data_IF_588040161634
#
_entry.id   IF_588040161634
#
_cell.length_a   1.000
_cell.length_b   1.000
_cell.length_c   1.000
_cell.angle_alpha   90.00
_cell.angle_beta   90.00
_cell.angle_gamma   90.00
#
_symmetry.space_group_name_H-M   'P 1'
#
loop_
_entity.id
_entity.type
_entity.pdbx_description
1 polymer ?
#
# COMPACT_ATOMS: atom_id res chain seq x y z
N UNK A 1 -1.94 16.24 -14.08
CA UNK A 1 -1.44 17.55 -14.87
C UNK A 1 -1.18 17.77 -16.41
N UNK A 2 -1.06 16.60 -16.99
CA UNK A 2 -0.79 17.13 -18.65
C UNK A 2 -2.69 17.17 -18.86
N UNK A 3 -3.01 16.88 -18.34
CA UNK A 3 -4.63 17.12 -18.75
C UNK A 3 -5.48 18.51 -18.35
N UNK A 4 -5.13 18.48 -17.64
CA UNK A 4 -5.25 20.33 -16.66
C UNK A 4 -6.91 20.24 -16.05
N UNK A 5 -7.31 20.77 -16.74
CA UNK A 5 -8.85 21.00 -16.00
C UNK A 5 -9.53 19.74 -17.02
N UNK A 6 -9.44 19.26 -17.98
CA UNK A 6 -10.12 17.90 -18.61
C UNK A 6 -9.71 16.85 -18.36
N UNK A 7 -8.88 16.54 -16.97
CA UNK A 7 -9.44 15.48 -15.68
C UNK A 7 -10.33 15.54 -14.85
N UNK A 8 -11.09 15.97 -14.85
CA UNK A 8 -12.40 16.69 -13.90
C UNK A 8 -13.35 15.60 -14.52
N UNK A 9 -13.73 14.58 -13.76
CA UNK A 9 -14.78 13.52 -13.63
C UNK A 9 -14.38 12.35 -14.19
N UNK A 10 -12.66 11.89 -14.48
CA UNK A 10 -11.86 10.52 -15.22
C UNK A 10 -11.94 9.81 -13.67
N UNK A 11 -12.53 8.89 -13.81
CA UNK A 11 -12.49 7.96 -13.29
C UNK A 11 -11.61 6.83 -13.50
N UNK A 12 -10.76 6.58 -12.12
CA UNK A 12 -9.65 5.96 -11.97
C UNK A 12 -9.50 4.76 -10.98
N UNK A 13 -8.90 3.83 -11.28
CA UNK A 13 -9.05 2.20 -10.98
C UNK A 13 -8.16 2.37 -9.84
N UNK A 14 -8.38 1.62 -8.50
CA UNK A 14 -7.32 2.17 -6.99
C UNK A 14 -7.16 0.70 -6.75
N UNK A 15 -5.83 0.38 -6.17
CA UNK A 15 -5.42 -0.75 -5.72
C UNK A 15 -4.68 -0.90 -4.54
N UNK A 16 -4.89 0.59 -3.89
CA UNK A 16 -5.10 0.65 -1.74
C UNK A 16 -6.46 1.69 -1.54
N UNK A 17 -6.36 1.92 -0.06
CA UNK A 17 -7.15 2.81 0.41
C UNK A 17 -6.87 3.79 0.02
N UNK A 18 -7.48 4.80 0.21
CA UNK A 18 -7.65 6.39 -0.55
C UNK A 18 -6.65 6.78 0.52
N UNK A 19 -5.05 7.66 0.32
CA UNK A 19 -4.41 7.92 1.26
C UNK A 19 -4.52 9.35 2.26
N UNK A 20 -5.92 9.44 2.40
CA UNK A 20 -6.11 9.94 3.43
C UNK A 20 -7.57 9.50 4.08
N UNK A 21 -7.52 8.31 4.12
CA UNK A 21 -8.74 7.45 4.72
C UNK A 21 -8.33 6.84 6.06
N UNK A 22 -8.83 7.29 7.44
CA UNK A 22 -8.34 6.89 8.07
C UNK A 22 -8.66 5.89 9.16
N UNK A 23 -9.68 5.17 8.09
CA UNK A 23 -10.30 4.13 8.52
C UNK A 23 -9.25 2.96 8.24
N UNK A 24 -8.12 3.10 7.73
CA UNK A 24 -7.27 1.95 7.57
C UNK A 24 -6.05 2.32 8.32
N UNK A 25 -5.65 1.40 9.50
CA UNK A 25 -4.64 1.91 10.06
C UNK A 25 -3.17 1.96 9.52
N UNK A 26 -3.29 1.16 8.23
CA UNK A 26 -1.47 0.94 8.18
C UNK A 26 -1.59 2.58 7.15
N UNK A 27 -2.57 3.36 6.67
CA UNK A 27 -2.75 4.81 6.24
C UNK A 27 -2.58 5.64 7.02
N UNK A 28 -2.82 5.48 8.38
CA UNK A 28 -2.52 6.39 9.37
C UNK A 28 -0.97 6.20 9.77
N UNK A 29 -0.23 5.00 9.54
CA UNK A 29 0.97 4.99 9.63
C UNK A 29 1.73 5.49 9.43
N UNK A 30 1.28 5.34 7.51
CA UNK A 30 1.99 5.73 6.89
C UNK A 30 1.90 7.65 7.07
N UNK A 31 1.21 8.08 7.23
CA UNK A 31 0.62 9.32 7.24
C UNK A 31 1.71 10.05 8.78
N UNK A 32 1.82 9.45 9.69
CA UNK A 32 2.42 9.86 10.72
C UNK A 32 4.02 9.48 10.24
N UNK A 33 4.39 8.75 10.13
CA UNK A 33 5.95 8.45 9.31
C UNK A 33 6.34 9.63 8.45
N UNK A 34 5.34 10.42 7.29
CA UNK A 34 5.93 11.09 6.53
C UNK A 34 5.57 12.38 7.48
N UNK A 35 4.57 12.62 8.35
CA UNK A 35 5.31 13.80 9.07
C UNK A 35 6.41 14.11 10.05
N UNK A 36 6.63 12.96 10.51
CA UNK A 36 7.94 12.33 11.36
C UNK A 36 9.07 12.61 10.54
N UNK A 37 8.99 12.56 8.86
CA UNK A 37 10.37 12.42 7.89
C UNK A 37 10.25 13.86 7.46
N UNK A 38 9.07 14.51 7.73
CA UNK A 38 8.55 15.99 6.70
C UNK A 38 8.90 15.72 5.50
N UNK A 39 8.34 15.16 4.94
CA UNK A 39 8.32 14.55 3.01
C UNK A 39 7.16 15.04 2.44
N UNK A 40 6.34 15.64 3.23
CA UNK A 40 5.14 16.77 2.71
C UNK A 40 3.87 15.38 2.75
N UNK A 41 2.69 15.97 1.88
CA UNK A 41 1.94 15.03 1.80
C UNK A 41 1.55 13.68 1.58
N UNK A 42 1.22 12.70 1.92
CA UNK A 42 0.84 11.39 1.75
C UNK A 42 0.59 10.95 -0.03
N UNK A 43 0.98 10.88 -0.92
CA UNK A 43 0.60 10.16 -2.04
C UNK A 43 0.27 8.86 -2.29
N UNK A 44 -0.56 8.77 -3.13
CA UNK A 44 -0.95 7.05 -3.68
C UNK A 44 0.13 6.07 -3.88
N UNK A 45 1.03 6.69 -4.98
CA UNK A 45 2.23 5.93 -5.06
C UNK A 45 3.42 6.05 -3.52
N UNK A 46 3.21 6.90 -2.38
CA UNK A 46 3.95 6.72 -1.42
C UNK A 46 3.35 5.46 -0.26
N UNK A 47 2.36 6.15 -0.49
CA UNK A 47 1.40 4.41 0.51
C UNK A 47 1.65 3.54 -0.24
N UNK A 48 1.70 3.01 -1.66
CA UNK A 48 2.42 2.08 -2.14
C UNK A 48 3.84 1.13 -1.47
N UNK A 49 4.71 2.42 -1.56
CA UNK A 49 5.50 2.07 -1.45
C UNK A 49 6.02 1.31 -0.03
N UNK A 50 5.44 2.48 0.88
CA UNK A 50 5.23 1.93 2.19
C UNK A 50 4.34 0.72 2.65
N UNK A 51 3.62 0.32 2.01
CA UNK A 51 2.96 -1.38 2.11
C UNK A 51 4.16 -2.26 1.31
N UNK A 52 5.02 -2.12 0.47
CA UNK A 52 5.67 -2.64 -0.13
C UNK A 52 7.07 -2.95 0.80
N UNK A 53 7.33 -1.82 1.48
CA UNK A 53 8.17 -2.11 2.78
C UNK A 53 8.08 -3.08 3.56
N UNK A 54 6.57 -2.93 4.51
CA UNK A 54 6.22 -3.36 5.81
C UNK A 54 6.56 -4.66 5.06
N UNK A 55 5.78 -5.10 4.06
CA UNK A 55 5.72 -6.47 3.49
C UNK A 55 7.13 -6.95 3.63
N UNK A 56 8.10 -6.62 3.22
CA UNK A 56 9.60 -6.81 3.13
C UNK A 56 9.68 -7.32 4.20
N UNK A 57 9.87 -5.91 5.19
CA UNK A 57 10.14 -5.96 6.35
C UNK A 57 9.26 -7.67 7.68
N UNK A 58 8.28 -7.50 6.96
CA UNK A 58 7.22 -8.73 7.83
C UNK A 58 8.48 -10.29 7.34
N UNK A 59 8.44 -10.03 5.69
CA UNK A 59 9.42 -10.71 5.47
C UNK A 59 10.09 -11.38 5.80
N UNK A 60 11.60 -10.55 6.00
CA UNK A 60 12.69 -10.75 6.90
C UNK A 60 12.69 -11.41 8.50
N UNK A 61 11.79 -10.74 8.99
CA UNK A 61 11.34 -11.32 10.10
C UNK A 61 11.11 -13.01 10.14
N UNK A 62 10.09 -13.56 9.26
CA UNK A 62 9.33 -14.84 9.10
C UNK A 62 11.04 -15.64 8.54
N UNK A 63 11.86 -14.83 7.66
CA UNK A 63 13.22 -15.57 7.23
C UNK A 63 14.19 -16.01 8.71
N UNK A 64 13.97 -15.21 10.17
CA UNK A 64 14.53 -15.26 10.80
C UNK A 64 16.10 -14.42 11.21
N UNK A 65 17.11 -14.88 11.73
CA UNK A 65 18.18 -14.10 12.05
C UNK A 65 19.43 -14.22 11.30
N UNK A 66 19.86 -14.69 10.14
CA UNK A 66 20.39 -14.92 8.91
C UNK A 66 20.01 -15.12 7.90
N UNK A 67 19.42 -14.26 7.04
CA UNK A 67 17.99 -14.10 5.84
C UNK A 67 19.40 -13.93 5.14
N UNK A 68 19.27 -15.06 3.95
CA UNK A 68 19.36 -15.09 2.32
C UNK A 68 18.14 -15.08 1.36
N UNK A 69 18.46 -15.15 0.16
CA UNK A 69 17.17 -14.93 -0.46
C UNK A 69 15.99 -16.41 -0.82
N UNK A 70 16.62 -17.60 -0.48
CA UNK A 70 15.82 -19.13 -0.32
C UNK A 70 15.14 -18.34 0.89
N UNK A 71 15.50 -18.14 2.07
CA UNK A 71 14.83 -18.13 3.29
C UNK A 71 13.91 -16.89 3.25
N UNK A 72 14.14 -15.69 2.46
CA UNK A 72 13.18 -14.43 2.40
C UNK A 72 11.87 -14.94 1.85
N UNK A 73 12.05 -15.86 0.17
CA UNK A 73 11.18 -16.14 -0.41
C UNK A 73 10.12 -16.93 0.30
N UNK A 74 11.11 -18.25 1.10
CA UNK A 74 9.94 -19.64 1.90
C UNK A 74 9.23 -17.83 2.88
N UNK A 75 9.81 -17.08 3.28
CA UNK A 75 9.13 -15.98 4.52
C UNK A 75 8.25 -15.59 4.06
N UNK A 76 8.36 -14.97 3.12
CA UNK A 76 7.25 -14.20 2.36
C UNK A 76 5.73 -15.24 2.05
N UNK A 77 6.69 -16.34 1.23
CA UNK A 77 5.05 -17.46 0.59
C UNK A 77 4.41 -18.15 1.96
N UNK A 78 5.12 -18.02 3.31
CA UNK A 78 4.55 -18.12 4.66
C UNK A 78 3.45 -17.03 5.18
N UNK A 79 3.03 -16.10 4.59
CA UNK A 79 2.37 -15.04 5.29
C UNK A 79 0.93 -15.89 4.40
N UNK A 80 0.49 -15.86 5.40
CA UNK A 80 -1.53 -16.20 5.38
C UNK A 80 -1.72 -15.30 6.53
N UNK A 81 -3.06 -14.54 5.82
CA UNK A 81 -3.83 -13.79 6.29
C UNK A 81 -3.43 -12.63 7.60
N UNK A 82 -2.11 -11.95 6.89
CA UNK A 82 -1.95 -11.22 7.64
C UNK A 82 -2.37 -9.61 7.29
N UNK A 83 -2.60 -9.51 8.35
CA UNK A 83 -3.31 -8.09 8.59
C UNK A 83 -2.21 -6.32 8.66
N UNK A 84 -1.95 -6.34 7.97
CA UNK A 84 -0.48 -4.90 7.63
C UNK A 84 -1.43 -3.57 8.02
N UNK A 85 -2.57 -3.46 8.58
CA UNK A 85 -3.17 -2.29 8.93
C UNK A 85 -4.81 -2.00 8.02
N UNK A 86 -5.96 -2.46 8.91
CA UNK A 86 -7.03 -2.99 8.31
C UNK A 86 -6.99 -3.53 6.93
N UNK A 87 -5.71 -4.24 6.44
CA UNK A 87 -5.58 -4.89 5.12
C UNK A 87 -5.44 -5.94 5.03
N UNK A 88 -6.04 -7.36 4.93
CA UNK A 88 -5.27 -8.86 4.42
C UNK A 88 -4.47 -8.69 3.74
N UNK A 89 -3.05 -9.62 4.22
CA UNK A 89 -1.99 -10.17 2.59
C UNK A 89 -1.87 -11.58 3.23
N UNK A 90 -1.93 -12.17 1.76
CA UNK A 90 -1.85 -14.00 2.29
C UNK A 90 -0.78 -13.52 0.40
N UNK A 91 0.24 -14.42 1.07
CA UNK A 91 0.98 -15.65 -0.34
C UNK A 91 0.74 -16.88 -0.07
N UNK A 92 1.09 -17.36 -1.40
CA UNK A 92 1.43 -19.03 -1.10
C UNK A 92 2.64 -19.15 -2.64
N UNK A 93 3.20 -20.56 -2.51
CA UNK A 93 3.82 -21.13 -3.61
C UNK A 93 3.57 -20.87 -4.88
N UNK A 94 2.45 -20.72 -4.71
CA UNK A 94 1.73 -20.84 -6.36
C UNK A 94 1.09 -19.47 -6.79
N UNK A 95 0.94 -18.45 -5.17
CA UNK A 95 -0.20 -17.31 -5.95
C UNK A 95 1.21 -16.30 -4.86
N UNK A 96 1.76 -14.93 -5.91
CA UNK A 96 2.52 -14.13 -5.34
C UNK A 96 1.89 -12.84 -5.20
N UNK A 97 0.13 -12.98 -5.80
CA UNK A 97 -0.27 -11.83 -5.65
C UNK A 97 -1.27 -11.48 -4.05
N UNK A 98 -0.68 -10.86 -3.34
CA UNK A 98 -0.83 -10.34 -1.78
C UNK A 98 -2.14 -9.91 -1.40
N UNK A 99 -2.13 -8.67 -2.09
CA UNK A 99 -3.63 -7.99 -1.95
C UNK A 99 -4.79 -7.91 -2.83
N UNK A 100 -6.23 -8.55 -2.39
CA UNK A 100 -7.64 -8.31 -3.40
C UNK A 100 -7.66 -7.44 -2.83
N UNK A 101 -7.75 -6.22 -3.14
CA UNK A 101 -8.08 -4.98 -2.89
C UNK A 101 -8.56 -3.64 -4.02
N UNK A 102 -9.54 -3.32 -4.85
CA UNK A 102 -9.98 -2.84 -5.67
C UNK A 102 -10.86 -1.47 -5.28
N UNK A 103 -10.64 -0.38 -5.63
CA UNK A 103 -11.60 0.34 -5.74
C UNK A 103 -11.43 2.06 -7.12
N UNK A 104 -12.71 2.31 -6.51
CA UNK A 104 -12.86 3.47 -7.61
C UNK A 104 -12.64 4.67 -7.25
N UNK A 105 -11.77 5.70 -7.80
CA UNK A 105 -11.68 7.12 -7.85
C UNK A 105 -12.35 7.74 -8.64
N UNK A 106 -12.72 9.46 -8.37
CA UNK A 106 -12.92 10.40 -9.78
C UNK A 106 -12.26 11.60 -9.12
N UNK A 107 -11.46 12.03 -10.29
CA UNK A 107 -10.70 13.47 -9.91
C UNK A 107 -12.17 14.61 -10.13
N UNK A 108 -11.79 15.09 -8.66
CA UNK A 108 -12.41 16.25 -8.19
C UNK A 108 -12.31 17.70 -9.11
N UNK A 109 -12.62 18.70 -8.63
CA UNK A 109 -12.29 20.12 -9.53
C UNK A 109 -11.29 20.64 -8.65
N UNK A 110 -10.53 20.18 -8.31
CA UNK A 110 -9.39 20.58 -7.13
C UNK A 110 -7.92 19.59 -7.71
N UNK A 111 -8.09 18.36 -8.68
CA UNK A 111 -7.95 17.83 -9.40
C UNK A 111 -7.29 16.54 -8.76
N UNK A 112 -7.92 16.57 -7.26
CA UNK A 112 -7.70 15.05 -6.48
C UNK A 112 -8.74 14.31 -6.46
N UNK A 113 -7.98 13.06 -6.12
CA UNK A 113 -9.20 11.90 -5.76
C UNK A 113 -10.22 12.03 -5.05
N UNK A 114 -11.44 11.75 -5.30
CA UNK A 114 -12.63 11.85 -4.21
C UNK A 114 -13.25 10.01 -4.55
N UNK A 115 -13.76 9.86 -3.50
CA UNK A 115 -14.15 8.12 -3.44
C UNK A 115 -15.70 8.24 -2.89
#
# INVERSE_FOLDING_TARGET
>A
TALGDQARGVVVTQVFPSERSLNYPVVKEAMDLAKAKNIGDLTPAMLEGFVSAKVLVEGLKRAGAKPDSAKLHMGLESIKKWDLGGMELSYSPTDHSGLDFSDLSIIGTDGRFKR
#
